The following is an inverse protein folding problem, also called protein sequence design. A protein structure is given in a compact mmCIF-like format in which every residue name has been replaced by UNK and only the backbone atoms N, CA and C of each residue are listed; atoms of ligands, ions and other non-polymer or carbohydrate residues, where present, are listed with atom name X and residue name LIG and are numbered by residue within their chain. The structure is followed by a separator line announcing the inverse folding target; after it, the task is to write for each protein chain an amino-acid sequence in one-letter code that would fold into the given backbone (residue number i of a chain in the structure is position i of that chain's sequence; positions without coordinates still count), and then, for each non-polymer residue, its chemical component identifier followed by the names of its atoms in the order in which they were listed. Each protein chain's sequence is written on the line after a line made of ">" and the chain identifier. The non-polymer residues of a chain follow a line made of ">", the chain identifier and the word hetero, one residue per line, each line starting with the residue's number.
data_IF_800149727055
#
_entry.id   IF_800149727055
#
_cell.length_a   1.000
_cell.length_b   1.000
_cell.length_c   1.000
_cell.angle_alpha   90.00
_cell.angle_beta   90.00
_cell.angle_gamma   90.00
#
_symmetry.space_group_name_H-M   'P 1'
#
loop_
_entity.id
_entity.type
_entity.pdbx_description
1 polymer ?
#
# COMPACT_ATOMS: atom_id res chain seq x y z
N UNK A 1 34.50 -17.77 -22.19
CA UNK A 1 33.77 -17.03 -21.51
C UNK A 1 32.61 -17.94 -20.46
N UNK A 2 33.32 -17.46 -19.34
CA UNK A 2 32.67 -17.97 -18.12
C UNK A 2 31.55 -17.80 -17.81
N UNK A 3 30.49 -18.77 -18.08
CA UNK A 3 29.18 -18.60 -18.00
C UNK A 3 28.95 -18.60 -16.38
N UNK A 4 28.75 -17.59 -15.62
CA UNK A 4 28.62 -17.62 -14.03
C UNK A 4 27.45 -17.86 -13.63
N UNK A 5 26.62 -18.76 -13.90
CA UNK A 5 24.80 -18.91 -13.21
C UNK A 5 24.49 -18.16 -12.38
N UNK A 6 25.66 -17.62 -11.35
CA UNK A 6 24.70 -17.05 -10.01
C UNK A 6 25.61 -16.03 -9.87
N UNK A 7 25.04 -15.14 -9.69
CA UNK A 7 25.92 -13.65 -9.19
C UNK A 7 25.36 -13.13 -7.70
N UNK A 8 26.60 -12.25 -7.20
CA UNK A 8 26.57 -11.73 -6.14
C UNK A 8 25.42 -10.94 -6.10
N UNK A 9 25.02 -10.67 -4.90
CA UNK A 9 23.69 -10.04 -4.75
C UNK A 9 22.30 -10.79 -5.04
N UNK A 10 22.19 -11.75 -5.21
CA UNK A 10 20.92 -12.71 -5.97
C UNK A 10 20.37 -12.94 -4.37
N UNK A 11 19.21 -13.10 -4.30
CA UNK A 11 18.12 -13.97 -2.92
C UNK A 11 17.83 -15.78 -4.01
N UNK A 12 18.59 -16.67 -3.16
CA UNK A 12 18.23 -17.91 -3.47
C UNK A 12 17.02 -18.63 -2.51
N UNK A 13 16.43 -18.81 -3.03
CA UNK A 13 15.13 -19.65 -2.42
C UNK A 13 15.52 -21.21 -2.61
N UNK A 14 15.39 -22.00 -2.06
CA UNK A 14 15.36 -23.45 -2.14
C UNK A 14 14.50 -23.99 -0.78
N UNK A 15 14.01 -25.88 -1.12
CA UNK A 15 13.31 -26.15 0.21
C UNK A 15 14.65 -26.68 1.48
N UNK A 16 15.79 -26.81 0.93
CA UNK A 16 16.89 -27.07 1.57
C UNK A 16 17.09 -25.83 2.83
N UNK A 17 17.01 -25.02 2.27
CA UNK A 17 16.70 -23.40 3.06
C UNK A 17 15.93 -22.91 3.45
N UNK A 18 15.88 -23.05 5.38
CA UNK A 18 14.68 -23.16 6.13
C UNK A 18 14.17 -21.47 6.09
N UNK A 19 14.97 -20.44 5.13
CA UNK A 19 14.56 -19.00 4.71
C UNK A 19 15.49 -18.26 3.25
N UNK A 20 15.07 -17.53 3.07
CA UNK A 20 15.72 -17.23 1.64
C UNK A 20 17.36 -16.42 2.37
N UNK A 21 18.03 -17.08 1.14
CA UNK A 21 20.30 -16.26 1.27
C UNK A 21 19.79 -15.73 0.27
N UNK A 22 21.28 -14.93 0.79
CA UNK A 22 21.34 -13.72 -0.08
C UNK A 22 23.07 -14.30 -0.18
N UNK A 23 23.48 -13.56 -1.95
CA UNK A 23 24.63 -14.63 -2.22
C UNK A 23 25.39 -13.42 -2.13
N UNK A 24 26.52 -13.30 -1.26
CA UNK A 24 27.72 -12.68 -0.75
C UNK A 24 28.94 -13.24 -1.56
N UNK A 25 29.11 -14.24 -1.78
CA UNK A 25 30.60 -14.81 -2.41
C UNK A 25 30.12 -15.63 -3.32
N UNK A 26 30.67 -15.97 -5.17
CA UNK A 26 30.71 -16.60 -5.58
C UNK A 26 32.03 -17.24 -6.17
N UNK A 27 32.65 -18.29 -5.76
CA UNK A 27 33.91 -18.93 -6.34
C UNK A 27 33.64 -20.84 -7.11
N UNK A 28 34.24 -19.89 -8.58
CA UNK A 28 33.82 -21.68 -9.13
C UNK A 28 35.52 -22.14 -8.57
N UNK A 29 34.71 -23.55 -8.36
CA UNK A 29 35.75 -24.58 -7.80
C UNK A 29 36.14 -25.70 -8.81
N UNK A 30 35.62 -25.75 -10.02
CA UNK A 30 36.27 -26.79 -11.15
C UNK A 30 34.52 -27.09 -12.18
N UNK A 31 34.57 -28.03 -12.44
CA UNK A 31 33.98 -28.21 -13.87
C UNK A 31 32.53 -28.72 -13.56
N UNK A 32 31.53 -27.46 -13.05
CA UNK A 32 30.39 -27.80 -12.40
C UNK A 32 29.70 -27.39 -10.74
N UNK A 33 31.10 -26.90 -10.12
CA UNK A 33 30.96 -27.31 -8.95
C UNK A 33 31.66 -25.38 -8.46
N UNK A 34 30.64 -24.92 -7.69
CA UNK A 34 30.81 -23.43 -7.36
C UNK A 34 30.45 -23.37 -5.63
N UNK A 35 31.37 -22.83 -5.01
CA UNK A 35 31.20 -22.48 -3.65
C UNK A 35 31.01 -21.48 -3.38
N UNK A 36 29.42 -21.24 -2.57
CA UNK A 36 28.88 -20.19 -2.98
C UNK A 36 28.82 -19.45 -1.15
N UNK A 37 28.94 -18.08 -0.84
CA UNK A 37 29.09 -17.88 0.10
C UNK A 37 27.39 -17.28 0.55
N UNK A 38 26.89 -17.71 1.45
CA UNK A 38 25.39 -17.63 1.71
C UNK A 38 25.19 -16.36 3.23
N UNK A 39 24.02 -15.52 3.27
CA UNK A 39 24.07 -15.26 4.30
C UNK A 39 22.44 -15.42 4.18
N UNK A 40 21.48 -15.62 5.55
CA UNK A 40 19.85 -15.97 5.66
C UNK A 40 19.16 -14.20 5.93
N UNK A 41 18.45 -13.80 5.14
CA UNK A 41 17.97 -12.78 5.38
C UNK A 41 17.08 -12.65 6.71
N UNK A 42 16.87 -13.38 6.81
CA UNK A 42 16.30 -13.33 8.69
C UNK A 42 16.94 -13.71 9.83
N UNK A 43 17.82 -14.86 10.01
CA UNK A 43 18.40 -15.06 10.55
C UNK A 43 20.38 -14.26 10.54
N UNK A 44 20.62 -13.29 9.50
CA UNK A 44 21.65 -13.14 9.51
C UNK A 44 22.89 -13.77 9.45
N UNK A 45 22.76 -15.43 9.69
CA UNK A 45 23.78 -16.63 9.62
C UNK A 45 24.51 -16.60 8.39
N UNK A 46 25.40 -16.31 8.36
CA UNK A 46 26.50 -16.75 7.41
C UNK A 46 26.77 -17.91 6.93
N UNK A 47 26.72 -18.94 5.74
CA UNK A 47 26.58 -20.05 5.60
C UNK A 47 27.62 -20.19 4.55
N UNK A 48 28.57 -21.48 4.69
CA UNK A 48 29.45 -21.48 2.91
C UNK A 48 28.31 -22.91 2.30
N UNK A 49 28.35 -22.46 1.62
CA UNK A 49 27.74 -24.23 0.43
C UNK A 49 28.63 -24.23 -1.15
N UNK A 50 28.58 -25.36 -1.02
CA UNK A 50 29.22 -25.95 -2.43
C UNK A 50 27.72 -26.47 -2.75
N UNK A 51 28.07 -26.08 -4.47
CA UNK A 51 26.85 -25.99 -5.34
C UNK A 51 27.11 -26.28 -6.73
N UNK A 52 26.28 -27.54 -6.95
CA UNK A 52 26.95 -28.09 -8.09
C UNK A 52 25.34 -27.99 -9.21
N UNK A 53 26.03 -28.03 -10.30
CA UNK A 53 24.76 -28.06 -11.69
C UNK A 53 23.96 -28.33 -11.70
N UNK A 54 23.64 -29.49 -10.61
CA UNK A 54 21.77 -30.10 -10.38
C UNK A 54 21.28 -29.30 -9.11
N UNK A 55 22.07 -28.60 -8.48
CA UNK A 55 21.43 -27.77 -7.15
C UNK A 55 21.27 -26.62 -8.15
N UNK A 56 21.67 -26.36 -8.84
CA UNK A 56 21.36 -25.06 -9.73
C UNK A 56 20.00 -25.04 -10.30
N UNK A 57 19.68 -26.08 -10.93
CA UNK A 57 18.24 -26.58 -11.50
C UNK A 57 17.44 -26.37 -11.01
N UNK A 58 17.55 -27.02 -9.59
CA UNK A 58 16.43 -26.63 -8.55
C UNK A 58 16.54 -25.55 -7.43
N UNK A 59 17.30 -24.40 -7.71
CA UNK A 59 17.26 -22.99 -6.99
C UNK A 59 15.85 -22.11 -7.72
N UNK A 60 15.29 -21.39 -7.23
CA UNK A 60 15.10 -20.53 -7.70
C UNK A 60 15.53 -19.08 -7.01
N UNK A 61 16.06 -18.86 -7.88
CA UNK A 61 17.30 -17.31 -8.39
C UNK A 61 16.09 -15.84 -8.29
N UNK A 62 15.48 -15.47 -6.87
CA UNK A 62 14.70 -14.20 -7.26
C UNK A 62 15.84 -12.87 -7.72
N UNK A 63 15.58 -11.62 -8.20
CA UNK A 63 16.16 -10.79 -8.77
C UNK A 63 16.12 -10.16 -7.02
N UNK A 64 17.24 -9.88 -6.56
CA UNK A 64 17.06 -8.73 -5.66
C UNK A 64 17.00 -7.06 -5.50
N UNK A 65 16.84 -7.19 -7.46
CA UNK A 65 16.76 -5.76 -7.48
C UNK A 65 15.72 -5.48 -7.34
N UNK A 66 15.24 -4.44 -6.15
CA UNK A 66 14.13 -3.78 -5.81
C UNK A 66 13.83 -3.23 -7.46
N UNK A 67 12.71 -3.38 -8.05
CA UNK A 67 11.82 -2.69 -8.75
C UNK A 67 11.30 -1.85 -8.51
N UNK A 68 11.35 -0.46 -8.46
CA UNK A 68 10.95 0.28 -8.25
C UNK A 68 9.47 0.62 -9.21
N UNK A 69 8.89 -0.19 -9.63
CA UNK A 69 8.05 0.14 -10.75
C UNK A 69 6.73 0.08 -10.60
N UNK A 70 6.49 1.32 -9.14
CA UNK A 70 5.15 1.46 -8.24
C UNK A 70 4.61 3.06 -9.21
N UNK A 71 3.38 2.83 -9.25
CA UNK A 71 3.15 3.88 -9.75
C UNK A 71 3.29 5.35 -8.75
N UNK A 72 4.19 6.63 -9.56
CA UNK A 72 4.53 7.77 -8.27
C UNK A 72 3.61 8.16 -7.52
N UNK A 73 2.16 8.33 -8.52
CA UNK A 73 0.98 9.32 -8.16
C UNK A 73 0.71 8.37 -6.41
N UNK A 74 0.18 7.23 -6.53
CA UNK A 74 -0.32 6.26 -5.84
C UNK A 74 0.80 6.62 -3.89
N UNK A 75 2.06 6.12 -4.73
CA UNK A 75 3.55 6.16 -4.12
C UNK A 75 2.75 8.18 -2.87
N UNK A 76 3.28 9.03 -3.40
CA UNK A 76 2.62 10.65 -3.02
C UNK A 76 1.19 10.71 -2.82
N UNK A 77 0.34 10.02 -2.78
CA UNK A 77 -0.71 9.96 -1.96
C UNK A 77 -0.78 9.45 -0.80
N UNK A 78 -0.27 7.80 -0.35
CA UNK A 78 0.14 7.01 0.44
C UNK A 78 1.27 7.68 1.79
N UNK A 79 2.69 8.73 1.14
CA UNK A 79 2.98 9.28 1.81
C UNK A 79 2.50 10.77 2.60
N UNK A 80 1.41 11.42 1.64
CA UNK A 80 0.49 12.35 2.74
C UNK A 80 -0.28 11.52 3.28
N UNK A 81 -1.28 10.33 3.34
CA UNK A 81 -2.04 10.12 3.92
C UNK A 81 -1.23 9.62 5.18
N UNK A 82 0.13 9.24 5.13
CA UNK A 82 0.72 8.86 6.17
C UNK A 82 0.80 10.01 6.91
N UNK A 83 1.48 11.05 6.65
CA UNK A 83 1.90 11.95 7.25
C UNK A 83 0.81 12.87 7.92
N UNK A 84 -0.12 12.58 6.90
CA UNK A 84 -1.85 13.17 8.03
C UNK A 84 -2.30 12.24 9.25
N UNK A 85 -1.75 11.11 8.64
CA UNK A 85 -2.28 10.24 10.16
C UNK A 85 -1.56 9.91 11.21
N UNK A 86 -0.52 10.51 11.12
CA UNK A 86 0.87 10.62 12.23
C UNK A 86 0.29 12.04 12.86
N UNK A 87 0.18 12.92 12.46
CA UNK A 87 -0.66 14.47 12.64
C UNK A 87 -1.71 14.44 13.42
N UNK A 88 -2.32 13.40 12.88
CA UNK A 88 -3.54 13.45 13.76
C UNK A 88 -4.07 12.92 14.75
N UNK A 89 -2.69 11.65 15.18
CA UNK A 89 -2.15 10.89 16.40
C UNK A 89 -1.91 11.86 17.47
N UNK A 90 -1.06 12.90 17.11
CA UNK A 90 -0.61 14.05 17.72
C UNK A 90 -0.61 15.62 18.17
N UNK A 91 -2.29 15.45 17.82
CA UNK A 91 -2.67 16.93 18.03
C UNK A 91 -3.85 16.85 19.15
N UNK A 92 -3.55 17.79 20.15
CA UNK A 92 -3.97 17.42 21.34
C UNK A 92 -5.86 18.39 21.32
N UNK A 93 -6.03 18.89 19.96
CA UNK A 93 -7.22 19.30 19.66
C UNK A 93 -8.12 18.13 18.78
N UNK A 94 -7.37 16.87 18.33
CA UNK A 94 -8.06 16.10 17.33
C UNK A 94 -9.73 15.72 17.81
N UNK A 95 -10.00 15.57 19.29
CA UNK A 95 -11.59 14.86 19.25
C UNK A 95 -12.17 15.42 19.57
N UNK A 96 -11.77 17.48 19.47
CA UNK A 96 -12.85 18.70 19.49
C UNK A 96 -13.36 19.14 17.73
N UNK A 97 -12.67 18.99 17.05
CA UNK A 97 -12.74 18.94 15.59
C UNK A 97 -13.74 18.47 14.91
N UNK A 98 -13.65 17.03 15.46
CA UNK A 98 -14.76 16.13 14.98
C UNK A 98 -16.75 16.30 15.01
N UNK A 99 -16.63 17.33 16.07
CA UNK A 99 -17.12 18.26 16.44
C UNK A 99 -18.18 19.09 16.18
N UNK A 100 -17.43 19.45 14.78
CA UNK A 100 -18.62 20.56 14.16
C UNK A 100 -19.72 20.50 13.74
N UNK A 101 -20.80 20.50 15.02
CA UNK A 101 -21.81 20.02 14.51
C UNK A 101 -22.19 21.58 13.66
N UNK A 102 -22.85 21.39 12.43
CA UNK A 102 -23.25 22.57 11.48
C UNK A 102 -24.67 23.07 12.30
N UNK A 103 -24.50 24.27 12.86
CA UNK A 103 -25.89 24.91 13.51
C UNK A 103 -27.08 25.21 12.91
N UNK A 104 -27.77 23.70 12.86
CA UNK A 104 -29.50 23.83 12.59
C UNK A 104 -29.89 25.25 11.97
N UNK A 105 -29.81 25.63 10.88
CA UNK A 105 -30.66 27.31 10.83
C UNK A 105 -31.79 27.03 11.69
N UNK A 106 -31.61 27.82 12.59
CA UNK A 106 -32.75 27.96 13.76
C UNK A 106 -34.36 28.38 12.44
N UNK A 107 -35.23 28.15 13.07
CA UNK A 107 -36.16 28.99 12.08
C UNK A 107 -37.14 29.80 13.23
N UNK A 108 -36.73 30.69 13.27
CA UNK A 108 -36.95 31.62 14.29
C UNK A 108 -36.52 32.92 13.83
N UNK A 109 -37.18 33.78 12.57
CA UNK A 109 -36.58 35.52 11.81
C UNK A 109 -38.29 35.77 10.95
N UNK A 110 -39.28 35.95 11.94
CA UNK A 110 -40.23 37.01 11.44
C UNK A 110 -41.39 36.09 10.48
N UNK A 111 -42.23 35.91 9.72
CA UNK A 111 -43.65 36.66 9.56
C UNK A 111 -44.63 35.69 9.83
N UNK A 112 -45.83 35.65 11.33
CA UNK A 112 -46.61 34.89 10.87
C UNK A 112 -48.08 35.70 10.10
N UNK A 113 -48.14 35.66 9.13
CA UNK A 113 -49.14 36.04 8.33
C UNK A 113 -51.04 35.39 8.67
N UNK A 114 -51.61 36.49 9.60
CA UNK A 114 -52.78 35.32 10.17
C UNK A 114 -53.88 36.32 9.00
N UNK A 115 -53.61 34.65 7.73
CA UNK A 115 -54.74 34.75 6.64
C UNK A 115 -54.58 33.80 6.06
N UNK A 116 -55.33 32.38 6.15
CA UNK A 116 -56.39 31.81 5.33
C UNK A 116 -57.08 30.38 6.01
N UNK A 117 -57.76 30.76 6.66
CA UNK A 117 -59.26 29.94 7.22
C UNK A 117 -59.87 29.95 6.20
N UNK A 118 -60.68 28.87 5.95
CA UNK A 118 -61.98 28.33 5.26
C UNK A 118 -61.97 28.16 3.57
N UNK A 119 -62.89 27.28 3.43
CA UNK A 119 -63.63 27.21 1.99
C UNK A 119 -62.20 26.18 1.43
N UNK A 120 -62.14 24.68 0.99
CA UNK A 120 -63.67 24.49 0.96
C UNK A 120 -63.90 23.17 -0.39
N UNK A 121 -63.81 22.75 -0.82
CA UNK A 121 -64.21 21.44 -2.20
C UNK A 121 -63.23 21.26 -3.02
N UNK A 122 -62.85 19.86 -3.81
CA UNK A 122 -62.77 19.47 -4.55
C UNK A 122 -61.98 19.83 -5.70
N UNK A 123 -61.28 18.49 -6.03
CA UNK A 123 -60.89 18.21 -7.40
C UNK A 123 -59.76 18.92 -8.27
N UNK A 124 -58.81 17.90 -8.78
CA UNK A 124 -57.95 17.82 -10.25
C UNK A 124 -57.55 19.50 -10.25
N UNK A 125 -56.30 19.71 -10.11
CA UNK A 125 -56.06 20.50 -11.86
C UNK A 125 -54.29 20.49 -11.68
N UNK A 126 -54.05 20.03 -12.71
CA UNK A 126 -52.73 20.06 -13.45
C UNK A 126 -52.25 21.45 -12.78
N UNK A 127 -50.54 21.07 -13.65
CA UNK A 127 -49.36 21.50 -14.46
C UNK A 127 -49.04 23.16 -13.86
N UNK A 128 -48.14 23.38 -13.74
CA UNK A 128 -47.08 24.34 -14.60
C UNK A 128 -47.28 25.49 -14.77
N UNK A 129 -46.06 26.31 -14.23
CA UNK A 129 -45.21 27.49 -14.71
C UNK A 129 -44.27 28.10 -14.17
N UNK A 130 -43.30 28.81 -14.92
CA UNK A 130 -42.19 29.34 -15.35
C UNK A 130 -42.25 30.49 -14.62
N UNK A 131 -41.32 30.92 -13.56
CA UNK A 131 -40.89 32.15 -13.66
C UNK A 131 -39.07 31.80 -13.51
N UNK A 132 -38.26 32.62 -14.25
CA UNK A 132 -38.11 34.25 -14.74
C UNK A 132 -37.31 34.82 -13.94
#
# INVERSE_FOLDING_TARGET
>A
MTHHPIREGKVLSRRQFNEPMNVVTVRANGAGVWVAGLVGQRSRRYRCGTLTSDDLSQLTIADATLSYQSDGRLLRISLQACSLGIAWEFDPYFGLSISHVDPLPQPFGGLCSPRCGQIGASSLWWRQQHCG
#
